data_IF_576503683573
#
_entry.id   IF_576503683573
#
_cell.length_a   1.000
_cell.length_b   1.000
_cell.length_c   1.000
_cell.angle_alpha   90.00
_cell.angle_beta   90.00
_cell.angle_gamma   90.00
#
_symmetry.space_group_name_H-M   'P 1'
#
loop_
_entity.id
_entity.type
_entity.pdbx_description
1 polymer ?
#
# COMPACT_ATOMS: atom_id res chain seq x y z
N UNK A 1 13.13 -34.32 38.96
CA UNK A 1 14.00 -33.59 38.02
C UNK A 1 13.79 -32.57 36.83
N UNK A 2 13.52 -33.86 35.74
CA UNK A 2 13.24 -33.30 34.72
C UNK A 2 11.68 -32.36 34.56
N UNK A 3 10.44 -32.66 35.37
CA UNK A 3 10.28 -31.28 35.17
C UNK A 3 9.63 -30.63 35.87
N UNK A 4 10.81 -30.10 36.88
CA UNK A 4 11.23 -29.08 37.50
C UNK A 4 12.38 -28.22 36.45
N UNK A 5 12.81 -28.81 35.73
CA UNK A 5 13.37 -28.21 34.75
C UNK A 5 12.68 -27.57 33.64
N UNK A 6 12.09 -28.45 33.39
CA UNK A 6 11.12 -27.71 32.19
C UNK A 6 10.20 -26.50 32.51
N UNK A 7 9.45 -26.81 33.49
CA UNK A 7 9.39 -25.47 34.42
C UNK A 7 9.80 -24.44 34.50
N UNK A 8 11.25 -24.56 35.22
CA UNK A 8 12.29 -23.48 35.43
C UNK A 8 12.40 -22.93 33.41
N UNK A 9 12.70 -23.84 32.67
CA UNK A 9 12.82 -23.40 30.79
C UNK A 9 11.73 -22.18 30.72
N UNK A 10 9.91 -22.86 31.53
CA UNK A 10 8.74 -22.30 30.52
C UNK A 10 8.95 -21.10 31.05
N UNK A 11 9.32 -20.75 32.55
CA UNK A 11 8.94 -19.16 33.49
C UNK A 11 10.42 -18.42 32.84
N UNK A 12 11.49 -18.77 32.40
CA UNK A 12 12.75 -18.09 32.07
C UNK A 12 12.39 -17.84 30.31
N UNK A 13 11.42 -18.66 29.54
CA UNK A 13 11.11 -18.23 28.47
C UNK A 13 9.93 -17.13 28.27
N UNK A 14 9.05 -17.19 29.62
CA UNK A 14 8.07 -16.02 29.53
C UNK A 14 8.48 -14.95 30.11
N UNK A 15 9.45 -14.94 30.99
CA UNK A 15 10.49 -13.77 31.45
C UNK A 15 10.67 -12.71 30.45
N UNK A 16 11.95 -13.90 29.48
CA UNK A 16 12.35 -12.97 28.70
C UNK A 16 11.05 -12.90 27.10
N UNK A 17 10.57 -12.94 26.85
CA UNK A 17 9.00 -12.67 26.13
C UNK A 17 8.42 -11.30 26.89
N UNK A 18 8.73 -11.01 28.13
CA UNK A 18 8.13 -9.53 28.79
C UNK A 18 9.01 -8.63 28.55
N UNK A 19 10.43 -9.32 28.46
CA UNK A 19 11.55 -8.02 28.27
C UNK A 19 11.80 -7.63 26.95
N UNK A 20 11.52 -8.62 25.88
CA UNK A 20 11.00 -7.96 24.73
C UNK A 20 9.84 -7.11 24.17
N UNK A 21 8.92 -7.59 24.93
CA UNK A 21 7.80 -6.55 24.79
C UNK A 21 7.79 -4.95 25.68
N UNK A 22 8.73 -5.17 26.97
CA UNK A 22 9.21 -4.18 27.30
C UNK A 22 10.14 -2.76 26.71
N UNK A 23 10.96 -3.52 26.17
CA UNK A 23 11.65 -3.16 24.81
C UNK A 23 10.89 -2.47 23.71
N UNK A 24 10.15 -3.01 23.09
CA UNK A 24 9.18 -2.50 22.15
C UNK A 24 8.25 -1.58 22.78
N UNK A 25 7.88 -1.42 23.76
CA UNK A 25 7.33 -0.60 24.43
C UNK A 25 8.01 0.58 24.86
N UNK A 26 9.55 0.87 25.30
CA UNK A 26 10.15 1.61 25.40
C UNK A 26 10.27 2.10 24.02
N UNK A 27 10.77 1.30 22.71
CA UNK A 27 11.00 1.97 21.62
C UNK A 27 9.82 2.98 21.12
N UNK A 28 8.46 2.77 21.13
CA UNK A 28 6.99 3.36 20.69
C UNK A 28 7.26 4.84 21.71
N UNK A 29 7.66 5.20 22.54
CA UNK A 29 7.82 5.82 23.44
C UNK A 29 8.62 7.00 23.27
N UNK A 30 9.40 7.05 22.02
CA UNK A 30 10.36 7.68 21.66
C UNK A 30 9.89 8.11 20.07
N UNK A 31 9.76 9.24 19.41
CA UNK A 31 9.23 9.18 18.28
C UNK A 31 10.18 9.04 16.34
N UNK A 32 11.48 8.66 17.03
CA UNK A 32 12.50 8.76 16.48
C UNK A 32 12.77 7.08 16.16
N UNK A 33 11.99 6.36 17.36
CA UNK A 33 12.00 4.65 17.36
C UNK A 33 10.39 4.50 16.91
N UNK A 34 9.27 5.27 17.22
CA UNK A 34 8.26 4.41 17.22
C UNK A 34 7.92 4.28 16.02
N UNK A 35 7.14 3.49 15.28
CA UNK A 35 6.85 2.68 14.18
C UNK A 35 5.13 2.49 14.13
N UNK A 36 4.93 2.97 13.11
CA UNK A 36 3.10 2.99 12.68
C UNK A 36 2.05 3.70 13.21
N UNK A 37 1.20 3.45 14.03
CA UNK A 37 0.69 4.15 14.70
C UNK A 37 1.05 4.97 15.77
N UNK A 38 1.75 4.32 16.63
CA UNK A 38 2.72 4.82 17.46
C UNK A 38 2.86 6.41 16.88
N UNK A 39 4.05 6.36 15.67
CA UNK A 39 4.47 7.06 15.11
C UNK A 39 3.64 8.83 14.69
N UNK A 40 2.32 7.62 13.59
CA UNK A 40 1.29 9.13 13.56
C UNK A 40 0.75 9.30 14.41
N UNK A 41 0.81 8.84 15.84
CA UNK A 41 0.51 9.74 16.95
C UNK A 41 1.03 10.69 17.19
N UNK A 42 2.80 10.60 17.17
CA UNK A 42 3.55 11.53 17.15
C UNK A 42 3.60 12.65 16.54
N UNK A 43 3.46 12.28 15.50
CA UNK A 43 3.11 13.44 14.35
C UNK A 43 1.95 14.25 14.06
N UNK A 44 1.10 13.41 14.51
CA UNK A 44 -0.07 14.09 14.75
C UNK A 44 -0.12 14.93 16.38
N UNK A 45 0.95 15.35 17.45
CA UNK A 45 0.82 16.41 18.38
C UNK A 45 1.41 17.65 17.38
N UNK A 46 2.30 17.53 16.50
CA UNK A 46 2.95 18.20 15.54
C UNK A 46 1.68 18.95 14.64
N UNK A 47 0.87 18.21 13.55
CA UNK A 47 -0.15 18.53 12.86
C UNK A 47 0.16 18.42 12.20
N UNK A 48 0.96 17.14 11.89
CA UNK A 48 1.76 16.31 10.26
C UNK A 48 0.48 14.83 10.79
N UNK A 49 -0.35 14.97 9.59
CA UNK A 49 -1.22 13.83 9.59
C UNK A 49 -0.39 12.77 7.71
N UNK A 50 -0.61 11.79 8.16
CA UNK A 50 -0.12 10.81 6.63
C UNK A 50 -1.32 11.17 5.51
N UNK A 51 -0.12 11.61 4.50
CA UNK A 51 -0.96 12.02 3.17
C UNK A 51 -2.55 10.61 2.97
N UNK A 52 -3.45 11.06 2.77
CA UNK A 52 -4.66 10.02 2.54
C UNK A 52 -4.17 9.38 1.00
N UNK A 53 -4.61 7.98 0.98
CA UNK A 53 -4.66 7.34 -0.30
C UNK A 53 -5.01 8.18 -1.01
N UNK A 54 -4.40 7.69 -2.14
CA UNK A 54 -5.02 8.56 -4.02
C UNK A 54 -5.02 7.34 -4.80
N UNK A 55 -6.14 6.84 -5.79
CA UNK A 55 -5.80 6.40 -6.63
C UNK A 55 -4.57 6.27 -7.97
N UNK A 56 -4.02 5.85 -8.05
CA UNK A 56 -2.50 5.48 -8.96
C UNK A 56 -3.42 6.11 -10.69
N UNK A 57 -2.40 7.09 -11.17
CA UNK A 57 -2.85 7.50 -12.81
C UNK A 57 -1.75 7.39 -13.37
N UNK A 58 -2.11 6.49 -14.45
CA UNK A 58 -1.18 7.18 -15.53
C UNK A 58 -1.76 8.17 -16.70
N UNK A 59 -0.53 9.16 -16.92
CA UNK A 59 -1.10 10.09 -18.02
C UNK A 59 -1.17 9.79 -19.65
N UNK A 60 -0.34 8.74 -20.03
CA UNK A 60 -0.28 7.75 -21.17
C UNK A 60 -0.16 6.16 -20.94
N UNK A 61 -1.55 5.61 -20.87
CA UNK A 61 -1.41 4.79 -21.91
C UNK A 61 -1.76 4.63 -23.04
N UNK A 62 -0.70 3.46 -24.11
CA UNK A 62 -1.03 3.21 -25.43
C UNK A 62 -2.27 2.10 -25.65
N UNK A 63 -2.69 2.02 -26.80
CA UNK A 63 -3.60 1.12 -26.89
C UNK A 63 -3.29 0.88 -28.41
N UNK A 64 -3.86 -0.58 -29.03
CA UNK A 64 -3.93 -0.56 -30.16
C UNK A 64 -5.12 -0.61 -30.77
N UNK A 65 -5.58 -0.95 -31.82
CA UNK A 65 -6.81 -1.44 -32.42
C UNK A 65 -6.98 -0.95 -33.99
N UNK A 66 -8.13 -0.96 -34.59
CA UNK A 66 -8.23 -0.86 -35.66
C UNK A 66 -8.62 0.87 -35.95
N UNK A 67 -7.64 1.29 -36.85
CA UNK A 67 -7.74 2.94 -37.03
C UNK A 67 -9.43 3.30 -37.04
N UNK A 68 -9.67 4.83 -36.93
CA UNK A 68 -10.86 4.90 -36.29
C UNK A 68 -11.95 4.41 -35.45
N UNK A 69 -11.21 3.39 -34.55
CA UNK A 69 -12.24 2.83 -33.56
C UNK A 69 -12.04 3.72 -32.13
N UNK A 70 -13.36 3.66 -31.39
CA UNK A 70 -13.25 4.67 -30.31
C UNK A 70 -13.57 3.63 -28.91
N UNK A 71 -12.55 4.08 -28.05
CA UNK A 71 -12.94 3.58 -27.00
C UNK A 71 -13.27 4.33 -25.97
N UNK A 72 -14.64 4.91 -25.47
CA UNK A 72 -15.41 5.29 -24.37
C UNK A 72 -14.46 5.97 -23.36
N UNK A 73 -14.64 7.04 -22.55
CA UNK A 73 -14.49 7.60 -21.32
C UNK A 73 -15.34 6.48 -20.51
N UNK A 74 -14.77 6.23 -19.48
CA UNK A 74 -15.35 5.05 -18.57
C UNK A 74 -14.75 3.49 -18.47
N UNK A 75 -14.08 3.56 -19.71
CA UNK A 75 -13.96 2.05 -20.33
C UNK A 75 -13.43 1.73 -19.15
N UNK A 76 -13.30 -0.09 -18.51
CA UNK A 76 -12.34 -0.63 -17.90
C UNK A 76 -11.32 -1.64 -18.72
N UNK A 77 -10.06 -1.46 -17.91
CA UNK A 77 -8.65 -1.43 -18.73
C UNK A 77 -8.34 -2.54 -17.71
N UNK A 78 -8.41 -4.10 -18.09
CA UNK A 78 -6.99 -4.95 -16.69
C UNK A 78 -5.90 -5.19 -17.14
N UNK A 79 -5.22 -4.76 -16.02
CA UNK A 79 -4.12 -5.07 -15.95
C UNK A 79 -3.91 -6.70 -15.65
N UNK A 80 -2.73 -7.59 -15.73
CA UNK A 80 -2.75 -8.68 -16.22
C UNK A 80 -2.80 -9.24 -14.42
N UNK A 81 -2.64 -8.50 -13.42
CA UNK A 81 -2.31 -8.81 -12.27
C UNK A 81 -3.03 -8.71 -11.72
N UNK A 82 -4.34 -8.64 -11.99
CA UNK A 82 -5.94 -8.20 -11.23
C UNK A 82 -6.21 -6.69 -11.01
N UNK A 83 -5.66 -5.85 -11.11
CA UNK A 83 -5.82 -4.42 -10.91
C UNK A 83 -6.54 -3.73 -11.97
N UNK A 84 -7.42 -3.14 -11.94
CA UNK A 84 -8.23 -2.50 -12.63
C UNK A 84 -8.15 -0.76 -12.95
N UNK A 85 -8.43 -0.57 -14.28
CA UNK A 85 -7.90 0.83 -14.28
C UNK A 85 -9.33 0.79 -15.28
N UNK A 86 -9.66 2.65 -15.00
CA UNK A 86 -10.39 3.06 -16.06
C UNK A 86 -9.91 4.66 -16.67
N UNK A 87 -10.76 4.62 -18.35
CA UNK A 87 -10.03 5.59 -18.90
C UNK A 87 -10.84 6.96 -18.44
N UNK A 88 -10.15 8.27 -18.42
CA UNK A 88 -10.57 9.21 -18.06
C UNK A 88 -10.96 9.60 -18.93
N UNK A 89 -10.86 9.64 -20.51
CA UNK A 89 -11.41 10.22 -21.83
C UNK A 89 -11.74 9.35 -22.51
N UNK A 90 -12.74 10.06 -23.73
CA UNK A 90 -12.58 9.05 -24.56
C UNK A 90 -11.34 9.36 -25.69
N UNK A 91 -10.76 7.73 -26.15
CA UNK A 91 -10.05 7.54 -27.14
C UNK A 91 -10.55 7.17 -28.22
N UNK A 92 -9.51 8.02 -29.41
CA UNK A 92 -9.56 7.28 -30.57
C UNK A 92 -8.54 7.44 -31.09
N UNK A 93 -8.63 5.75 -32.05
CA UNK A 93 -7.48 4.81 -32.50
C UNK A 93 -7.45 6.00 -33.86
N UNK A 94 -5.76 6.72 -33.89
CA UNK A 94 -5.29 7.13 -35.33
C UNK A 94 -5.58 6.10 -36.37
N UNK A 95 -4.80 6.50 -37.68
CA UNK A 95 -4.36 6.13 -39.08
C UNK A 95 -3.39 4.81 -39.10
N UNK A 96 -2.54 5.49 -37.88
CA UNK A 96 -1.28 4.13 -36.95
C UNK A 96 -1.52 3.48 -36.69
N UNK A 97 -2.93 2.97 -36.42
CA UNK A 97 -3.20 2.03 -35.28
C UNK A 97 -3.28 2.22 -33.83
N UNK A 98 -2.40 3.40 -33.68
CA UNK A 98 -2.13 3.39 -32.01
C UNK A 98 -3.05 4.97 -31.41
N UNK A 99 -3.08 5.02 -30.21
CA UNK A 99 -4.02 6.04 -29.40
C UNK A 99 -3.45 6.07 -28.11
N UNK A 100 -3.26 7.48 -27.31
CA UNK A 100 -2.44 7.15 -26.11
C UNK A 100 -4.03 8.25 -25.21
N UNK A 101 -4.25 7.14 -23.84
CA UNK A 101 -4.98 8.00 -22.97
C UNK A 101 -4.79 7.97 -21.37
N UNK A 102 -5.33 8.79 -20.64
CA UNK A 102 -4.88 8.64 -18.89
C UNK A 102 -6.22 7.74 -18.88
N UNK A 103 -5.39 7.25 -17.76
CA UNK A 103 -6.24 6.20 -16.92
C UNK A 103 -5.82 6.34 -15.06
N UNK A 104 -6.79 5.93 -14.39
CA UNK A 104 -7.33 6.03 -13.47
C UNK A 104 -7.26 4.41 -12.61
N UNK A 105 -6.57 4.25 -11.43
CA UNK A 105 -7.15 2.77 -11.21
C UNK A 105 -8.40 2.72 -10.31
N UNK A 106 -8.85 1.56 -10.12
CA UNK A 106 -10.70 1.97 -9.69
C UNK A 106 -10.21 0.65 -8.22
#
# INVERSE_FOLDING_TARGET
FANLKVLADMDAGMGHLHYAYLDYIALQTNPFTSTDEYLAGWMALKQVFRKPAAAAKSPAVQASGSADSIIPVGSIINRGDGYQYRTDADLKIQADGFGIVAVTAI
#
